data_IF_992507608735
#
_entry.id   IF_992507608735
#
_cell.length_a   1.000
_cell.length_b   1.000
_cell.length_c   1.000
_cell.angle_alpha   90.00
_cell.angle_beta   90.00
_cell.angle_gamma   90.00
#
_symmetry.space_group_name_H-M   'P 1'
#
loop_
_entity.id
_entity.type
_entity.pdbx_description
1 polymer ?
#
# COMPACT_ATOMS: atom_id res chain seq x y z
N UNK A 1 1.80 9.67 3.25
CA UNK A 1 2.56 8.81 4.69
C UNK A 1 3.62 7.77 4.20
N UNK A 2 4.84 7.42 5.26
CA UNK A 2 5.48 6.19 5.46
C UNK A 2 5.13 5.60 6.73
N UNK A 3 5.18 4.17 6.47
CA UNK A 3 4.64 3.43 7.89
C UNK A 3 5.66 2.99 7.81
N UNK A 4 6.56 2.43 9.00
CA UNK A 4 7.27 2.27 9.36
C UNK A 4 7.51 0.84 8.73
N UNK A 5 8.66 0.06 8.15
CA UNK A 5 8.77 -1.31 7.95
C UNK A 5 8.26 -2.53 8.73
N UNK A 6 8.84 -2.05 9.78
CA UNK A 6 8.52 -3.09 10.76
C UNK A 6 9.71 -4.89 11.24
N UNK A 7 10.60 -4.41 10.43
CA UNK A 7 11.72 -5.25 9.99
C UNK A 7 11.14 -7.24 10.27
N UNK A 8 10.67 -7.55 10.98
CA UNK A 8 10.57 -8.97 11.84
C UNK A 8 9.16 -8.80 12.33
N UNK A 9 8.43 -9.67 12.23
CA UNK A 9 7.12 -9.88 13.11
C UNK A 9 7.44 -10.58 14.25
N UNK A 10 6.65 -9.97 15.62
CA UNK A 10 6.97 -10.05 16.95
C UNK A 10 8.60 -9.09 17.67
N UNK A 11 9.47 -8.29 16.15
CA UNK A 11 10.29 -7.37 16.55
C UNK A 11 10.21 -5.91 17.44
N UNK A 12 10.82 -5.79 18.63
CA UNK A 12 10.33 -4.10 18.52
C UNK A 12 10.32 -3.21 17.69
N UNK A 13 10.53 -3.36 16.53
CA UNK A 13 10.46 -2.49 15.11
C UNK A 13 8.99 -2.51 14.96
N UNK A 14 8.69 -3.94 14.56
CA UNK A 14 7.25 -4.08 14.62
C UNK A 14 6.12 -4.09 15.40
N UNK A 15 6.57 -3.71 16.92
CA UNK A 15 5.76 -3.24 18.02
C UNK A 15 5.45 -1.50 17.32
N UNK A 16 6.43 -1.00 17.08
CA UNK A 16 6.52 0.34 16.77
C UNK A 16 5.66 0.68 15.91
N UNK A 17 5.66 -0.07 14.85
CA UNK A 17 4.95 0.05 13.22
C UNK A 17 3.13 -0.01 13.85
N UNK A 18 3.15 -1.49 14.86
CA UNK A 18 1.71 -1.34 14.99
C UNK A 18 1.46 -0.32 16.04
N UNK A 19 1.73 0.45 16.66
CA UNK A 19 1.56 1.83 17.43
C UNK A 19 1.18 2.75 16.41
N UNK A 20 2.36 2.90 15.59
CA UNK A 20 2.28 3.99 14.31
C UNK A 20 0.99 3.69 13.60
N UNK A 21 0.53 2.58 13.40
CA UNK A 21 -0.32 2.56 12.44
C UNK A 21 -1.81 2.72 13.72
N UNK A 22 -1.91 2.60 14.28
CA UNK A 22 -2.87 2.66 15.73
C UNK A 22 -2.94 4.31 15.86
N UNK A 23 -1.72 4.75 15.79
CA UNK A 23 -2.29 6.72 15.54
C UNK A 23 -2.61 7.22 14.34
N UNK A 24 -1.93 6.67 13.47
CA UNK A 24 -2.74 7.26 11.90
C UNK A 24 -4.33 6.37 12.01
N UNK A 25 -4.35 5.69 12.24
CA UNK A 25 -5.73 5.36 12.03
C UNK A 25 -7.03 6.15 13.06
N UNK A 26 -6.22 6.84 14.17
CA UNK A 26 -7.08 7.57 15.09
C UNK A 26 -6.96 8.97 14.21
N UNK A 27 -6.01 9.68 13.86
CA UNK A 27 -5.81 10.82 13.36
C UNK A 27 -6.72 10.87 11.96
N UNK A 28 -7.03 9.58 11.08
CA UNK A 28 -7.93 9.67 10.64
C UNK A 28 -9.51 9.56 10.86
N UNK A 29 -9.69 8.86 11.73
CA UNK A 29 -10.82 8.66 12.32
C UNK A 29 -11.24 10.55 12.70
N UNK A 30 -10.84 11.11 13.28
CA UNK A 30 -10.53 12.50 13.73
C UNK A 30 -10.96 13.44 12.40
N UNK A 31 -9.77 12.79 11.36
CA UNK A 31 -10.09 13.83 10.40
C UNK A 31 -11.63 13.86 9.22
N UNK A 32 -11.53 12.29 9.52
CA UNK A 32 -12.91 12.21 8.55
C UNK A 32 -14.50 12.61 9.28
N UNK A 33 -14.36 13.02 10.22
CA UNK A 33 -15.39 13.75 11.22
C UNK A 33 -15.54 15.54 10.25
N UNK A 34 -14.04 15.80 9.58
CA UNK A 34 -14.76 17.35 9.38
C UNK A 34 -14.19 17.37 7.69
N UNK A 35 -13.95 16.61 7.31
CA UNK A 35 -13.40 16.30 5.80
C UNK A 35 -13.96 15.27 5.25
N UNK A 36 -14.76 15.61 3.92
CA UNK A 36 -15.38 14.22 3.28
C UNK A 36 -14.16 13.45 2.05
N UNK A 37 -13.73 14.58 1.47
CA UNK A 37 -12.70 14.41 0.50
C UNK A 37 -11.22 13.84 0.80
N UNK A 38 -10.67 13.16 1.38
CA UNK A 38 -9.26 12.92 1.88
C UNK A 38 -8.30 12.01 0.53
N UNK A 39 -7.29 12.12 0.43
CA UNK A 39 -6.59 11.40 0.08
C UNK A 39 -5.28 10.80 0.98
N UNK A 40 -5.22 9.57 0.77
CA UNK A 40 -3.69 9.05 1.81
C UNK A 40 -3.16 7.92 0.97
N UNK A 41 -2.02 8.73 1.01
CA UNK A 41 -1.04 8.01 -0.30
C UNK A 41 0.68 8.03 0.12
N UNK A 42 1.14 6.85 -0.25
CA UNK A 42 2.43 6.80 0.18
C UNK A 42 3.00 5.42 0.33
N UNK A 43 4.12 4.77 0.81
CA UNK A 43 4.28 3.47 1.30
C UNK A 43 3.59 3.01 2.45
N UNK A 44 2.77 2.20 2.80
CA UNK A 44 2.28 1.44 3.62
C UNK A 44 3.16 0.67 4.02
N UNK A 45 4.02 0.24 3.66
CA UNK A 45 4.95 -1.18 3.73
C UNK A 45 3.76 -2.30 4.37
N UNK A 46 2.95 -2.19 3.46
CA UNK A 46 1.47 -3.44 3.73
C UNK A 46 1.50 -3.52 2.33
N UNK A 47 1.33 -5.26 2.29
CA UNK A 47 0.19 -5.97 0.80
C UNK A 47 -0.58 -6.50 1.27
N UNK A 48 -2.27 -5.45 0.66
CA UNK A 48 -3.27 -5.54 1.32
C UNK A 48 -3.50 -6.91 1.15
N UNK A 49 -3.29 -7.60 -0.05
CA UNK A 49 -4.24 -8.93 -0.31
C UNK A 49 -3.17 -10.12 -0.83
N UNK A 50 -3.28 -11.09 -1.20
CA UNK A 50 -2.41 -12.21 -1.66
C UNK A 50 -2.01 -11.86 -2.76
N UNK A 51 -2.82 -11.14 -4.07
CA UNK A 51 -2.98 -11.11 -5.23
C UNK A 51 -1.51 -10.01 -5.13
N UNK A 52 -1.16 -8.85 -4.24
CA UNK A 52 -0.17 -7.83 -4.01
C UNK A 52 1.05 -8.30 -3.82
N UNK A 53 1.48 -9.78 -3.89
CA UNK A 53 3.10 -10.14 -3.30
C UNK A 53 2.64 -11.59 -4.55
N UNK A 54 4.08 -11.54 -4.90
CA UNK A 54 4.38 -12.56 -6.09
C UNK A 54 4.27 -13.93 -5.57
N UNK A 55 4.96 -14.05 -4.37
CA UNK A 55 4.83 -15.35 -3.76
C UNK A 55 4.05 -15.60 -2.40
N UNK A 56 2.89 -14.89 -2.45
CA UNK A 56 1.61 -15.37 -1.46
C UNK A 56 2.12 -16.53 0.20
N UNK A 57 2.60 -17.85 -0.65
CA UNK A 57 2.55 -19.12 0.14
C UNK A 57 4.37 -18.57 1.10
N UNK A 58 5.42 -18.13 0.34
CA UNK A 58 6.52 -17.73 0.93
C UNK A 58 6.33 -15.98 2.18
N UNK A 59 5.82 -15.40 1.67
CA UNK A 59 5.40 -14.44 2.41
C UNK A 59 4.07 -14.39 3.62
N UNK A 60 3.75 -15.43 3.31
CA UNK A 60 2.23 -15.25 4.56
C UNK A 60 3.06 -15.40 5.75
N UNK A 61 2.16 -14.37 6.85
CA UNK A 61 2.61 -14.28 7.88
C UNK A 61 4.00 -13.55 8.25
N UNK A 62 4.31 -13.31 7.27
CA UNK A 62 6.05 -12.60 7.48
C UNK A 62 5.57 -10.70 7.27
N UNK A 63 6.50 -9.97 8.02
CA UNK A 63 6.37 -8.09 7.83
C UNK A 63 6.02 -8.13 6.49
N UNK A 64 5.20 -7.19 6.32
CA UNK A 64 4.40 -6.71 5.28
C UNK A 64 3.72 -7.51 4.61
N UNK A 65 3.41 -8.56 5.01
CA UNK A 65 2.03 -9.45 4.54
C UNK A 65 1.12 -10.34 6.06
N UNK A 66 1.48 -9.96 7.21
CA UNK A 66 1.41 -10.41 8.58
C UNK A 66 -0.53 -10.46 8.64
N UNK A 67 -1.47 -10.30 9.08
CA UNK A 67 -2.55 -10.81 9.10
C UNK A 67 -2.95 -9.39 10.07
N UNK A 68 -2.07 -9.23 11.35
CA UNK A 68 -2.14 -7.90 12.01
C UNK A 68 -2.17 -6.84 10.74
N UNK A 69 -0.65 -6.79 10.63
CA UNK A 69 -0.35 -5.50 9.52
C UNK A 69 -2.27 -5.44 8.54
N UNK A 70 -2.18 -6.19 8.15
CA UNK A 70 -3.77 -6.23 6.72
C UNK A 70 -4.44 -6.28 7.57
N UNK A 71 -4.60 -6.49 9.12
CA UNK A 71 -5.95 -6.04 9.87
C UNK A 71 -6.09 -4.29 10.20
N UNK A 72 -4.97 -3.74 10.56
CA UNK A 72 -4.85 -2.41 10.26
C UNK A 72 -5.33 -1.94 9.46
N UNK A 73 -4.77 -2.34 8.30
CA UNK A 73 -5.10 -1.57 6.97
C UNK A 73 -6.53 -1.57 6.77
N UNK A 74 -7.44 -2.77 7.18
CA UNK A 74 -8.44 -2.80 7.05
C UNK A 74 -9.32 -2.01 7.82
N UNK A 75 -9.33 -1.98 9.01
CA UNK A 75 -9.65 -0.29 10.18
C UNK A 75 -9.71 0.69 9.14
N UNK A 76 -8.35 1.50 8.62
CA UNK A 76 -8.40 2.26 8.25
C UNK A 76 -9.09 2.17 6.84
N UNK A 77 -9.80 1.49 6.37
CA UNK A 77 -10.57 0.89 4.83
C UNK A 77 -12.53 1.44 5.94
N UNK A 78 -12.50 0.89 6.94
CA UNK A 78 -13.86 1.02 7.30
C UNK A 78 -14.28 2.27 8.19
N UNK A 79 -13.02 3.34 7.75
CA UNK A 79 -13.44 4.67 8.46
C UNK A 79 -14.10 5.45 7.18
N UNK A 80 -14.29 4.70 5.79
CA UNK A 80 -14.98 5.60 4.61
C UNK A 80 -13.58 5.55 3.54
N UNK A 81 -12.38 4.78 3.82
CA UNK A 81 -11.52 5.01 2.29
C UNK A 81 -11.26 3.61 1.75
N UNK A 82 -10.75 3.72 0.54
CA UNK A 82 -11.11 2.70 -1.12
C UNK A 82 -9.46 2.78 -1.45
N UNK A 83 -9.40 1.64 -1.58
CA UNK A 83 -7.89 1.07 -2.33
C UNK A 83 -7.96 1.80 -3.76
N UNK A 84 -7.89 2.61 -4.50
CA UNK A 84 -8.17 3.46 -5.28
C UNK A 84 -7.70 2.08 -6.80
N UNK A 85 -6.98 1.69 -6.61
CA UNK A 85 -6.43 0.94 -7.27
C UNK A 85 -7.15 -0.55 -7.93
N UNK A 86 -8.08 -0.67 -6.79
CA UNK A 86 -8.93 -2.03 -6.82
C UNK A 86 -10.09 -1.26 -7.31
N UNK A 87 -10.72 -0.24 -7.78
CA UNK A 87 -11.86 0.21 -8.54
C UNK A 87 -11.67 -0.32 -9.75
N UNK A 88 -10.41 -0.52 -10.37
CA UNK A 88 -10.95 -0.70 -11.87
C UNK A 88 -9.96 -2.22 -11.72
N UNK A 89 -10.64 -2.65 -12.87
CA UNK A 89 -9.76 -4.10 -13.60
C UNK A 89 -8.34 -3.82 -13.04
N UNK A 90 -7.98 -4.83 -12.92
CA UNK A 90 -6.19 -4.30 -12.93
C UNK A 90 -5.83 -5.95 -13.44
N UNK A 91 -4.80 -5.86 -14.25
CA UNK A 91 -3.66 -7.41 -14.70
C UNK A 91 -3.09 -7.77 -12.88
N UNK A 92 -2.87 -8.80 -13.05
CA UNK A 92 -2.27 -9.44 -11.89
C UNK A 92 -0.71 -9.20 -12.09
N UNK A 93 -0.45 -9.35 -10.99
CA UNK A 93 1.63 -9.22 -10.65
C UNK A 93 1.72 -7.70 -10.79
N UNK A 94 0.90 -6.81 -10.86
CA UNK A 94 1.55 -5.33 -11.11
C UNK A 94 1.27 -4.98 -9.07
N UNK A 95 3.20 -4.50 -9.18
CA UNK A 95 4.11 -4.08 -7.95
C UNK A 95 4.47 -2.94 -7.78
N UNK A 96 4.39 -2.26 -6.55
CA UNK A 96 5.40 -1.11 -6.77
C UNK A 96 6.86 -1.00 -6.16
N UNK A 97 7.24 -1.98 -5.62
CA UNK A 97 7.92 -2.16 -4.88
C UNK A 97 9.08 -3.56 -5.42
N UNK A 98 10.01 -3.57 -5.55
CA UNK A 98 11.31 -5.31 -6.17
C UNK A 98 12.56 -4.69 -4.96
N UNK A 99 12.62 -5.82 -3.90
CA UNK A 99 14.39 -5.85 -3.69
C UNK A 99 15.46 -5.72 -4.37
N UNK A 100 16.51 -4.70 -4.15
CA UNK A 100 17.52 -4.87 -5.05
C UNK A 100 18.16 -6.51 -5.02
N UNK A 101 17.99 -6.94 -4.03
CA UNK A 101 19.37 -8.30 -3.95
C UNK A 101 18.01 -8.91 -5.01
N UNK A 102 18.97 -10.24 -4.84
CA UNK A 102 18.41 -11.18 -5.79
C UNK A 102 18.13 -11.44 -7.37
N UNK A 103 18.17 -10.30 -7.90
CA UNK A 103 17.76 -9.10 -9.03
C UNK A 103 16.10 -9.76 -9.33
N UNK A 104 15.50 -9.29 -8.18
CA UNK A 104 14.19 -9.32 -7.73
C UNK A 104 13.08 -8.38 -8.89
N UNK A 105 13.64 -7.77 -9.23
CA UNK A 105 12.99 -7.16 -10.48
C UNK A 105 13.16 -7.65 -12.02
N UNK A 106 14.22 -8.13 -12.29
CA UNK A 106 14.21 -9.31 -13.20
C UNK A 106 13.01 -10.82 -13.65
N UNK A 107 13.55 -10.91 -11.72
CA UNK A 107 12.65 -11.94 -11.59
C UNK A 107 11.43 -11.95 -10.91
N UNK A 108 10.74 -10.83 -11.55
CA UNK A 108 9.15 -10.21 -11.13
C UNK A 108 8.97 -10.97 -9.56
N UNK A 109 9.72 -10.45 -8.66
CA UNK A 109 9.53 -10.90 -7.28
C UNK A 109 8.96 -9.57 -6.76
N UNK A 110 7.99 -8.81 -6.97
CA UNK A 110 7.88 -7.92 -6.58
C UNK A 110 6.23 -7.85 -5.28
N UNK A 111 6.13 -6.67 -4.96
CA UNK A 111 4.96 -6.68 -4.25
C UNK A 111 4.36 -5.03 -4.45
N UNK A 112 3.41 -4.94 -4.09
CA UNK A 112 2.25 -3.49 -3.89
C UNK A 112 1.84 -3.08 -2.06
N UNK A 113 3.01 -2.30 -2.36
CA UNK A 113 3.23 -1.61 -1.09
C UNK A 113 2.80 -0.03 -0.91
N UNK A 114 2.75 0.34 -2.26
CA UNK A 114 2.83 1.77 -2.30
C UNK A 114 1.15 1.95 -2.59
N UNK A 115 0.25 2.55 -1.74
CA UNK A 115 -1.20 2.76 -1.96
C UNK A 115 -1.61 4.00 -2.08
N UNK A 116 -2.63 4.22 -2.85
CA UNK A 116 -3.50 5.69 -2.84
C UNK A 116 -4.83 4.95 -1.88
N UNK A 117 -5.22 5.52 -0.87
CA UNK A 117 -6.57 5.21 -0.09
C UNK A 117 -7.25 6.80 -0.29
N UNK A 118 -8.37 6.29 -1.44
CA UNK A 118 -9.48 8.00 -1.41
C UNK A 118 -10.55 7.17 -0.57
N UNK A 119 -10.87 8.65 0.10
CA UNK A 119 -12.39 8.81 0.57
C UNK A 119 -13.74 8.88 -0.63
N UNK A 120 -14.95 7.90 0.20
CA UNK A 120 -15.87 7.28 -0.72
C UNK A 120 -16.73 8.44 -1.33
N UNK A 121 -16.14 9.80 -1.04
CA UNK A 121 -16.47 11.09 -1.76
C UNK A 121 -16.11 11.22 -3.16
N UNK A 122 -14.69 10.58 -2.92
CA UNK A 122 -13.78 10.94 -4.39
C UNK A 122 -14.09 9.56 -5.12
N UNK A 123 -15.17 8.54 -4.87
CA UNK A 123 -14.75 7.73 -5.67
C UNK A 123 -15.35 7.82 -7.00
N UNK A 124 -16.33 8.20 -7.18
CA UNK A 124 -16.56 8.87 -8.61
C UNK A 124 -16.53 9.81 -8.89
N UNK A 125 -15.11 10.77 -8.71
CA UNK A 125 -14.70 11.19 -9.50
C UNK A 125 -12.68 10.72 -9.80
N UNK A 126 -12.77 9.69 -9.37
CA UNK A 126 -11.00 8.49 -9.66
C UNK A 126 -11.49 8.28 -11.47
N UNK A 127 -11.12 7.88 -11.91
CA UNK A 127 -10.78 8.45 -13.59
C UNK A 127 -9.47 7.34 -13.36
N UNK A 128 -8.90 6.96 -13.24
CA UNK A 128 -7.69 6.35 -13.23
C UNK A 128 -6.88 6.29 -12.44
N UNK A 129 -6.89 4.98 -11.65
CA UNK A 129 -5.43 4.49 -10.76
C UNK A 129 -4.38 3.31 -11.39
N UNK A 130 -3.27 3.62 -11.48
CA UNK A 130 -2.45 2.63 -12.34
C UNK A 130 -0.64 2.60 -11.67
N UNK A 131 -0.09 1.57 -12.02
CA UNK A 131 1.75 1.62 -11.79
C UNK A 131 2.48 2.09 -12.72
N UNK A 132 2.86 3.41 -12.27
CA UNK A 132 4.05 3.03 -13.95
C UNK A 132 5.38 2.34 -13.20
N UNK A 133 5.33 1.17 -14.26
CA UNK A 133 6.49 0.50 -13.83
C UNK A 133 7.91 0.76 -14.59
N UNK A 134 7.53 1.72 -15.39
CA UNK A 134 8.89 2.51 -16.55
C UNK A 134 10.38 2.56 -15.56
N UNK A 135 9.97 3.71 -14.79
CA UNK A 135 10.66 4.05 -14.02
C UNK A 135 12.14 3.04 -13.17
N UNK A 136 11.41 1.62 -12.71
CA UNK A 136 12.10 0.56 -12.14
C UNK A 136 12.94 0.05 -13.58
N UNK A 137 12.83 0.54 -14.40
CA UNK A 137 13.87 0.09 -15.93
C UNK A 137 15.02 0.56 -15.97
N UNK A 138 14.61 2.29 -15.65
CA UNK A 138 16.17 2.75 -15.78
C UNK A 138 17.59 2.37 -15.38
N UNK A 139 18.74 3.18 -15.49
CA UNK A 139 20.06 2.95 -15.17
C UNK A 139 19.66 3.62 -13.79
N UNK A 140 19.86 2.42 -12.57
CA UNK A 140 20.18 3.04 -11.22
C UNK A 140 18.64 3.37 -10.49
N UNK A 141 17.72 2.83 -10.97
CA UNK A 141 16.56 2.83 -10.18
C UNK A 141 16.50 2.65 -8.53
N UNK A 142 15.44 3.36 -8.34
CA UNK A 142 14.82 2.96 -6.99
C UNK A 142 14.28 1.71 -7.06
N UNK A 143 14.05 1.57 -5.49
CA UNK A 143 13.76 -0.32 -5.54
C UNK A 143 11.73 -0.10 -5.52
N UNK A 144 11.62 1.33 -5.43
CA UNK A 144 9.92 1.39 -6.07
C UNK A 144 9.84 2.23 -7.04
N UNK A 145 8.31 1.76 -7.89
CA UNK A 145 8.31 2.61 -8.75
C UNK A 145 6.98 4.02 -8.12
N UNK A 146 6.60 4.57 -9.35
CA UNK A 146 5.31 5.90 -9.04
C UNK A 146 4.06 4.53 -9.15
N UNK A 147 2.89 5.23 -8.47
CA UNK A 147 1.75 4.72 -8.03
C UNK A 147 0.96 5.93 -8.29
N UNK A 148 -0.13 6.17 -9.41
CA UNK A 148 -0.67 7.75 -9.94
C UNK A 148 -2.24 7.10 -9.77
N UNK A 149 -2.86 8.49 -9.51
CA UNK A 149 -4.41 8.46 -9.81
C UNK A 149 -4.41 9.69 -10.39
N UNK A 150 -5.76 9.66 -10.91
CA UNK A 150 -6.26 10.75 -12.04
C UNK A 150 -7.88 10.92 -11.72
N UNK A 151 -8.03 12.12 -11.11
CA UNK A 151 -9.35 12.71 -10.24
C UNK A 151 -10.01 13.49 -11.42
N UNK A 152 -10.62 13.52 -11.42
CA UNK A 152 -12.10 14.53 -12.30
C UNK A 152 -12.39 15.31 -11.33
N UNK A 153 -12.31 16.62 -10.73
CA UNK A 153 -12.39 17.24 -10.18
C UNK A 153 -13.35 18.52 -10.20
#
# INVERSE_FOLDING_TARGET
VYIPNGQSVGSEKFEYKMKWLKGLHHYLEVLTQTNEKIIILGDFNIAPQEQDVHDPEVWKGKVLCSDEERAWLKKIEQLGFIDSFRLFDQEEGLFSWWDYRAAAYRRKMGMRIDLILISKALKENCIRSYIDEAPRALERPSDHTPVLIELGL
#
